data_IF_229399439290
#
_entry.id   IF_229399439290
#
_cell.length_a   1.000
_cell.length_b   1.000
_cell.length_c   1.000
_cell.angle_alpha   90.00
_cell.angle_beta   90.00
_cell.angle_gamma   90.00
#
_symmetry.space_group_name_H-M   'P 1'
#
loop_
_entity.id
_entity.type
_entity.pdbx_description
1 polymer ?
#
# COMPACT_ATOMS: atom_id res chain seq x y z
N UNK A 1 5.81 8.59 16.23
CA UNK A 1 5.08 9.48 15.22
C UNK A 1 3.58 9.45 16.17
N UNK A 2 2.73 10.58 16.28
CA UNK A 2 1.47 10.72 16.24
C UNK A 2 1.21 10.40 15.28
N UNK A 3 0.02 9.58 15.11
CA UNK A 3 -0.81 9.82 13.95
C UNK A 3 -2.32 10.17 14.21
N UNK A 4 -2.14 11.50 14.88
CA UNK A 4 -3.84 12.14 14.91
C UNK A 4 -4.34 12.88 13.98
N UNK A 5 -5.27 13.18 14.10
CA UNK A 5 -6.42 13.50 13.22
C UNK A 5 -5.52 15.02 12.25
N UNK A 6 -5.13 15.53 12.56
CA UNK A 6 -4.46 16.80 12.43
C UNK A 6 -3.06 16.09 10.92
N UNK A 7 -2.29 15.26 11.45
CA UNK A 7 -1.30 14.79 10.81
C UNK A 7 -1.99 14.09 9.38
N UNK A 8 -2.85 13.02 9.78
CA UNK A 8 -3.80 12.22 8.71
C UNK A 8 -4.26 13.72 7.61
N UNK A 9 -4.95 14.85 8.06
CA UNK A 9 -5.38 15.29 6.94
C UNK A 9 -4.26 15.96 6.37
N UNK A 10 -3.04 16.45 6.69
CA UNK A 10 -1.90 16.94 6.10
C UNK A 10 -1.27 15.84 5.16
N UNK A 11 -1.31 14.55 5.34
CA UNK A 11 -1.24 13.25 4.56
C UNK A 11 -2.14 13.75 2.98
N UNK A 12 -3.43 13.11 3.74
CA UNK A 12 -4.82 13.65 2.86
C UNK A 12 -4.22 14.44 1.44
N UNK A 13 -4.15 15.79 2.38
CA UNK A 13 -4.20 16.70 1.04
C UNK A 13 -2.83 16.73 0.19
N UNK A 14 -1.80 16.18 0.90
CA UNK A 14 -0.62 15.54 0.30
C UNK A 14 -1.20 14.99 -1.09
N UNK A 15 -1.77 13.82 -0.99
CA UNK A 15 -2.15 12.70 -1.80
C UNK A 15 -3.57 13.57 -3.10
N UNK A 16 -3.87 14.23 -2.16
CA UNK A 16 -4.79 14.97 -3.43
C UNK A 16 -4.50 16.07 -4.00
N UNK A 17 -3.37 16.31 -3.76
CA UNK A 17 -2.88 17.40 -4.52
C UNK A 17 -2.54 17.02 -6.01
N UNK A 18 -2.95 18.15 -7.24
CA UNK A 18 -2.65 17.70 -8.48
C UNK A 18 -1.78 17.40 -9.03
N UNK A 19 -0.56 17.92 -8.56
CA UNK A 19 0.54 17.93 -8.94
C UNK A 19 0.65 16.34 -8.48
N UNK A 20 0.97 15.43 -7.53
CA UNK A 20 1.01 13.93 -7.34
C UNK A 20 -0.08 13.24 -7.93
N UNK A 21 -1.41 13.37 -8.02
CA UNK A 21 -2.47 12.72 -8.89
C UNK A 21 -1.29 12.84 -10.70
N UNK A 22 -1.48 13.81 -10.74
CA UNK A 22 -0.59 13.73 -12.20
C UNK A 22 0.16 13.30 -12.50
N UNK A 23 1.39 13.07 -11.56
CA UNK A 23 2.40 12.73 -11.58
C UNK A 23 2.43 10.42 -11.92
N UNK A 24 1.67 10.53 -11.35
CA UNK A 24 0.68 9.15 -10.97
C UNK A 24 0.00 8.50 -12.06
N UNK A 25 -0.98 9.42 -12.55
CA UNK A 25 -1.62 9.54 -13.95
C UNK A 25 -0.51 9.13 -15.12
N UNK A 26 0.33 10.02 -14.83
CA UNK A 26 1.75 9.91 -16.19
C UNK A 26 2.26 8.37 -16.17
N UNK A 27 2.39 8.05 -14.96
CA UNK A 27 3.05 7.12 -14.57
C UNK A 27 2.73 5.98 -15.06
N UNK A 28 1.69 5.89 -14.68
CA UNK A 28 0.55 4.73 -14.99
C UNK A 28 -0.42 4.98 -16.13
N UNK A 29 -0.27 5.75 -16.93
CA UNK A 29 -1.25 6.22 -18.31
C UNK A 29 -2.65 6.03 -17.93
N UNK A 30 -3.32 6.36 -17.01
CA UNK A 30 -4.72 6.32 -16.59
C UNK A 30 -5.04 7.67 -15.66
N UNK A 31 -6.31 7.62 -15.95
CA UNK A 31 -7.08 8.62 -15.11
C UNK A 31 -7.24 8.16 -13.40
N UNK A 32 -6.87 9.17 -12.58
CA UNK A 32 -7.14 8.89 -11.45
C UNK A 32 -7.75 9.86 -10.33
N UNK A 33 -8.56 9.40 -9.00
CA UNK A 33 -9.23 10.44 -8.28
C UNK A 33 -8.86 9.32 -6.90
N UNK A 34 -8.00 10.65 -6.23
CA UNK A 34 -8.15 10.40 -4.81
C UNK A 34 -9.07 9.46 -4.03
N UNK A 35 -9.41 8.41 -3.48
CA UNK A 35 -10.14 7.75 -2.16
C UNK A 35 -9.32 7.95 -0.77
N UNK A 36 -8.89 7.36 -0.73
CA UNK A 36 -7.97 7.15 0.69
C UNK A 36 -7.03 7.40 0.90
N UNK A 37 -5.93 7.61 2.62
CA UNK A 37 -5.19 7.22 3.28
C UNK A 37 -5.62 7.21 4.55
N UNK A 38 -4.75 5.87 4.74
CA UNK A 38 -5.26 5.20 6.00
C UNK A 38 -3.72 4.88 6.65
N UNK A 39 -3.48 5.02 7.92
CA UNK A 39 -2.81 4.56 8.46
C UNK A 39 -2.75 3.29 9.32
N UNK A 40 -2.15 1.92 9.09
CA UNK A 40 -2.24 0.58 9.62
C UNK A 40 -1.30 0.14 10.20
N UNK A 41 -1.60 -0.50 11.78
CA UNK A 41 -0.34 -1.10 12.37
C UNK A 41 -1.17 -2.42 12.77
N UNK A 42 -0.48 -3.30 12.00
CA UNK A 42 -0.38 -4.93 12.51
C UNK A 42 0.73 -5.58 13.28
N UNK A 43 -0.51 -6.69 14.20
CA UNK A 43 0.53 -7.24 15.41
C UNK A 43 0.92 -8.54 14.78
N UNK A 44 2.12 -8.98 15.50
CA UNK A 44 2.10 -10.51 15.21
C UNK A 44 1.33 -11.65 15.47
N UNK A 45 1.52 -12.46 14.36
CA UNK A 45 0.26 -13.27 13.84
C UNK A 45 -0.39 -12.80 12.63
N UNK A 46 -0.46 -11.69 12.33
CA UNK A 46 -1.63 -10.78 11.28
C UNK A 46 -0.60 -11.82 9.93
N UNK A 47 -1.72 -11.73 8.54
CA UNK A 47 -1.67 -12.30 7.75
C UNK A 47 -2.65 -11.84 6.72
N UNK A 48 -2.31 -11.71 5.18
CA UNK A 48 -3.14 -11.31 4.55
C UNK A 48 -2.85 -12.37 3.39
N UNK A 49 -4.34 -13.14 3.26
CA UNK A 49 -3.73 -14.14 1.84
C UNK A 49 -4.11 -13.43 0.87
N UNK A 50 -3.09 -14.44 -0.37
CA UNK A 50 -3.34 -13.72 -1.45
C UNK A 50 -4.91 -13.02 -2.24
N UNK A 51 -5.06 -11.86 -2.66
CA UNK A 51 -6.04 -11.60 -3.42
C UNK A 51 -5.51 -10.52 -4.12
N UNK A 52 -6.97 -9.60 -4.97
CA UNK A 52 -6.19 -8.71 -5.39
C UNK A 52 -7.27 -7.26 -5.11
N UNK A 53 -7.13 -6.29 -4.95
CA UNK A 53 -7.93 -5.14 -4.69
C UNK A 53 -9.54 -5.05 -5.05
N UNK A 54 -10.58 -4.37 -4.72
CA UNK A 54 -11.63 -3.77 -4.86
C UNK A 54 -11.58 -3.29 -6.40
N UNK A 55 -12.01 -4.08 -7.20
CA UNK A 55 -12.33 -3.30 -8.54
C UNK A 55 -12.58 -1.72 -9.27
N UNK A 56 -13.19 -1.24 -7.83
CA UNK A 56 -12.87 0.30 -7.64
C UNK A 56 -11.54 1.12 -7.71
N UNK A 57 -10.45 0.10 -7.18
CA UNK A 57 -9.56 0.58 -7.18
C UNK A 57 -8.31 0.35 -8.26
N UNK A 58 -8.15 1.53 -8.81
CA UNK A 58 -6.92 1.45 -9.92
C UNK A 58 -5.37 1.26 -9.43
N UNK A 59 -5.31 2.22 -8.30
CA UNK A 59 -4.12 1.87 -8.14
C UNK A 59 -3.71 2.19 -5.99
N UNK A 60 -2.92 1.25 -5.79
CA UNK A 60 -2.63 0.96 -4.53
C UNK A 60 -1.71 1.58 -4.24
N UNK A 61 -0.99 2.92 -3.03
CA UNK A 61 0.23 3.16 -2.56
C UNK A 61 0.78 2.57 -1.25
N UNK A 62 1.84 1.61 -1.33
CA UNK A 62 2.10 1.63 0.66
C UNK A 62 3.14 1.99 1.07
N UNK A 63 3.32 2.54 1.76
CA UNK A 63 4.66 3.54 2.41
C UNK A 63 5.05 2.85 3.55
N UNK A 64 6.00 2.24 3.99
CA UNK A 64 6.38 1.33 4.93
C UNK A 64 7.00 2.67 6.06
N UNK A 65 6.54 2.53 7.24
CA UNK A 65 6.29 3.72 8.79
C UNK A 65 7.16 2.76 9.89
N UNK A 66 7.43 1.75 9.50
CA UNK A 66 8.76 1.15 10.70
C UNK A 66 9.71 -0.20 10.13
N UNK A 67 10.44 -0.81 10.54
CA UNK A 67 11.28 -1.43 10.32
C UNK A 67 11.11 -2.40 10.88
N UNK A 68 12.20 -3.62 10.40
CA UNK A 68 12.16 -4.92 11.04
C UNK A 68 10.61 -6.13 11.17
N UNK A 69 10.19 -5.97 9.71
CA UNK A 69 9.06 -6.36 9.82
C UNK A 69 8.59 -6.92 7.99
N UNK A 70 7.82 -7.99 8.12
CA UNK A 70 7.47 -8.49 6.65
C UNK A 70 6.76 -7.14 5.63
N UNK A 71 7.61 -7.41 4.55
CA UNK A 71 7.37 -7.14 3.23
C UNK A 71 5.68 -7.39 2.59
N UNK A 72 4.97 -6.68 1.95
CA UNK A 72 3.97 -7.77 0.86
C UNK A 72 4.57 -8.12 0.05
N UNK A 73 4.02 -8.96 -0.26
CA UNK A 73 4.41 -9.90 -1.53
C UNK A 73 3.40 -10.48 -2.58
N UNK A 74 4.02 -10.67 -4.08
CA UNK A 74 3.19 -10.66 -5.14
C UNK A 74 3.21 -12.11 -5.30
N UNK A 75 2.14 -12.59 -5.94
CA UNK A 75 1.64 -14.18 -6.35
C UNK A 75 1.38 -13.98 -7.85
N UNK A 76 1.80 -15.29 -8.45
CA UNK A 76 1.56 -15.88 -9.76
C UNK A 76 -0.23 -15.68 -9.59
N UNK A 77 -0.54 -16.23 -11.10
CA UNK A 77 -1.97 -17.07 -10.81
C UNK A 77 -2.27 -18.36 -10.42
N UNK A 78 -1.46 -19.15 -10.09
CA UNK A 78 -1.00 -20.44 -9.35
C UNK A 78 -0.89 -20.44 -7.84
N UNK A 79 -1.03 -18.97 -6.97
CA UNK A 79 -1.31 -19.03 -5.83
C UNK A 79 1.02 -18.88 -5.29
N UNK A 80 1.62 -19.00 -6.48
CA UNK A 80 3.09 -18.74 -5.94
C UNK A 80 4.04 -17.70 -5.78
N UNK A 81 4.58 -17.25 -4.78
CA UNK A 81 4.73 -16.00 -4.29
C UNK A 81 6.33 -15.54 -5.86
N UNK A 82 6.37 -14.64 -6.12
CA UNK A 82 7.18 -13.92 -6.94
C UNK A 82 8.09 -13.35 -6.39
N UNK A 83 7.70 -12.12 -5.41
CA UNK A 83 8.64 -11.53 -4.91
C UNK A 83 7.90 -10.70 -3.61
N UNK A 84 8.87 -10.38 -2.95
CA UNK A 84 8.34 -9.81 -1.54
C UNK A 84 9.02 -8.40 -1.96
N UNK A 85 8.23 -7.51 -1.34
CA UNK A 85 9.07 -5.98 -1.54
C UNK A 85 9.71 -5.62 0.26
N UNK A 86 11.10 -4.97 0.22
CA UNK A 86 11.91 -5.19 1.28
C UNK A 86 11.01 -4.14 2.11
N UNK A 87 10.56 -4.71 3.69
CA UNK A 87 10.24 -3.86 4.82
C UNK A 87 11.08 -2.76 4.83
N UNK A 88 11.16 -1.84 4.66
CA UNK A 88 12.42 -0.63 5.14
C UNK A 88 11.63 0.91 5.13
N UNK A 89 12.02 1.16 6.76
CA UNK A 89 11.36 2.75 6.73
C UNK A 89 11.39 4.07 5.68
N UNK A 90 10.08 3.83 5.19
CA UNK A 90 10.60 5.46 4.18
C UNK A 90 10.27 4.72 3.02
N UNK A 91 10.31 3.46 2.61
CA UNK A 91 9.70 2.59 1.37
C UNK A 91 8.67 2.02 1.26
N UNK A 92 8.68 1.71 0.07
CA UNK A 92 7.25 1.29 -0.50
C UNK A 92 7.31 0.63 -1.77
N UNK A 93 5.67 0.61 -1.91
CA UNK A 93 5.21 0.40 -3.43
C UNK A 93 4.04 0.89 -3.97
N UNK A 94 3.79 0.93 -5.52
CA UNK A 94 2.83 1.60 -5.97
C UNK A 94 2.11 0.26 -6.70
N UNK A 95 1.03 -0.12 -7.07
CA UNK A 95 0.38 -1.42 -7.40
C UNK A 95 -0.86 -0.64 -7.76
N UNK A 96 -0.73 -1.37 -9.60
CA UNK A 96 -1.51 -0.82 -10.20
C UNK A 96 -2.91 -2.67 -10.22
N UNK A 97 -3.63 -1.73 -9.90
CA UNK A 97 -4.99 -3.02 -9.35
C UNK A 97 -5.23 -3.99 -11.08
N UNK A 98 -5.50 -5.47 -11.36
CA UNK A 98 -5.68 -5.88 -12.50
C UNK A 98 -5.04 -7.44 -12.40
N UNK A 99 -4.96 -7.89 -13.20
CA UNK A 99 -5.31 -9.59 -13.04
C UNK A 99 -3.50 -9.85 -12.74
N UNK A 100 -2.54 -9.16 -12.67
CA UNK A 100 -1.49 -10.03 -12.57
C UNK A 100 -1.16 -9.01 -10.84
N UNK A 101 -2.06 -8.38 -10.21
CA UNK A 101 -1.92 -7.62 -8.81
C UNK A 101 -2.17 -8.57 -7.76
N UNK A 102 -1.97 -9.83 -7.93
CA UNK A 102 -2.21 -10.69 -6.87
C UNK A 102 -1.32 -10.25 -5.87
N UNK A 103 -1.62 -10.23 -4.70
CA UNK A 103 -0.95 -9.73 -3.50
C UNK A 103 -1.62 -10.25 -2.02
N UNK A 104 -0.55 -10.21 -0.89
CA UNK A 104 -0.29 -10.64 0.52
C UNK A 104 0.54 -10.12 1.34
N UNK A 105 0.59 -10.77 2.42
CA UNK A 105 1.48 -11.04 3.83
C UNK A 105 1.54 -11.88 4.79
N UNK A 106 2.74 -12.76 3.97
CA UNK A 106 2.78 -13.34 4.84
C UNK A 106 2.63 -13.69 6.79
N UNK A 107 2.86 -14.40 7.42
CA UNK A 107 2.32 -13.90 8.71
C UNK A 107 3.33 -13.46 9.57
N UNK A 108 3.39 -11.97 9.87
CA UNK A 108 4.27 -11.07 10.69
C UNK A 108 4.73 -12.24 11.89
N UNK A 109 5.65 -11.77 12.37
CA UNK A 109 6.32 -12.45 13.59
C UNK A 109 6.81 -11.39 14.86
N UNK A 110 6.60 -9.66 14.17
CA UNK A 110 6.73 -8.52 15.15
C UNK A 110 5.87 -7.51 15.18
N UNK A 111 5.37 -7.37 16.40
CA UNK A 111 4.77 -6.58 16.41
C UNK A 111 5.20 -4.99 15.91
N UNK A 112 4.07 -4.24 15.67
CA UNK A 112 4.45 -2.92 14.75
C UNK A 112 4.72 -2.87 13.36
N UNK A 113 4.05 -3.51 12.85
CA UNK A 113 4.92 -3.38 11.20
C UNK A 113 3.44 -2.07 10.94
N UNK A 114 3.94 -0.80 10.76
CA UNK A 114 3.43 0.56 10.75
C UNK A 114 3.22 0.91 8.87
N UNK A 115 2.23 1.09 8.21
CA UNK A 115 2.09 0.94 6.76
C UNK A 115 0.94 2.55 6.70
N UNK A 116 1.68 3.27 5.53
CA UNK A 116 0.46 4.57 5.16
C UNK A 116 0.41 3.55 3.75
N UNK A 117 -1.46 3.62 4.00
CA UNK A 117 -1.73 3.07 2.43
C UNK A 117 -2.92 4.04 1.63
N UNK A 118 -2.33 4.64 0.51
CA UNK A 118 -2.71 5.39 -0.18
C UNK A 118 -3.67 5.01 -1.88
N UNK A 119 -4.89 4.99 -1.59
CA UNK A 119 -5.58 4.38 -2.51
C UNK A 119 -5.97 5.60 -3.71
N UNK A 120 -6.20 5.26 -4.91
CA UNK A 120 -6.94 6.21 -6.18
C UNK A 120 -7.82 5.00 -6.73
N UNK A 121 -8.91 6.02 -7.38
CA UNK A 121 -9.96 5.05 -8.43
C UNK A 121 -9.89 6.03 -9.81
#
# INVERSE_FOLDING_TARGET
LDYNDEVMKKIKIFFMNSNITQALEKRFNTELQFNSADIWIDNKGYKLDPHTDDGRIKLSLQIYLSNNNEGTSLYDKDGNMQYTFPFKFNSGYALYNGVYSTHGVEEIVNDGRTSLYVRYQ
#
